data_IF_267872525837
#
_entry.id   IF_267872525837
#
_cell.length_a   1.000
_cell.length_b   1.000
_cell.length_c   1.000
_cell.angle_alpha   90.00
_cell.angle_beta   90.00
_cell.angle_gamma   90.00
#
_symmetry.space_group_name_H-M   'P 1'
#
loop_
_entity.id
_entity.type
_entity.pdbx_description
1 polymer ?
#
# COMPACT_ATOMS: atom_id res chain seq x y z
N UNK A 1 12.88 -19.48 2.43
CA UNK A 1 11.82 -18.92 1.50
C UNK A 1 11.51 -17.40 2.72
N UNK A 2 11.48 -16.47 2.11
CA UNK A 2 11.05 -15.52 2.84
C UNK A 2 9.54 -15.44 3.14
N UNK A 3 8.92 -15.33 4.23
CA UNK A 3 7.84 -15.66 4.84
C UNK A 3 6.63 -14.05 3.66
N UNK A 4 6.27 -14.82 2.94
CA UNK A 4 5.10 -13.60 2.44
C UNK A 4 4.12 -12.91 3.55
N UNK A 5 4.08 -11.22 3.60
CA UNK A 5 3.87 -10.43 4.36
C UNK A 5 2.84 -9.62 3.68
N UNK A 6 1.59 -9.49 4.35
CA UNK A 6 0.58 -7.59 4.11
C UNK A 6 1.48 -6.50 4.24
N UNK A 7 1.95 -6.01 3.85
CA UNK A 7 2.19 -4.56 3.98
C UNK A 7 2.11 -3.32 3.68
N UNK A 8 1.48 -2.34 4.55
CA UNK A 8 0.80 -1.13 4.16
C UNK A 8 1.73 -0.07 4.02
N UNK A 9 1.75 0.72 3.17
CA UNK A 9 2.40 1.47 2.58
C UNK A 9 1.74 3.00 2.37
N UNK A 10 2.45 4.02 3.08
CA UNK A 10 2.12 5.20 2.82
C UNK A 10 3.56 6.07 1.62
N UNK A 11 2.55 6.61 0.96
CA UNK A 11 3.42 7.58 0.15
C UNK A 11 3.74 6.51 -1.20
N UNK A 12 3.25 5.63 -1.40
CA UNK A 12 3.26 4.90 -2.43
C UNK A 12 4.23 5.30 -3.41
N UNK A 13 3.06 6.50 -4.52
CA UNK A 13 2.90 6.66 -5.25
C UNK A 13 4.50 7.52 -5.38
N UNK A 14 5.29 8.09 -5.03
CA UNK A 14 6.26 8.89 -4.79
C UNK A 14 7.38 8.17 -5.21
N UNK A 15 9.06 8.66 -5.53
CA UNK A 15 9.90 8.36 -5.85
C UNK A 15 10.38 7.18 -5.68
N UNK A 16 10.44 7.01 -3.93
CA UNK A 16 11.26 6.32 -3.26
C UNK A 16 9.96 4.91 -2.96
N UNK A 17 8.72 5.55 -3.14
CA UNK A 17 7.43 4.76 -2.35
C UNK A 17 7.12 4.16 -3.48
N UNK A 18 6.98 3.89 -4.47
CA UNK A 18 7.34 3.33 -6.09
C UNK A 18 8.14 2.19 -6.24
N UNK A 19 9.32 2.75 -6.29
CA UNK A 19 10.53 1.34 -6.26
C UNK A 19 10.27 0.55 -5.09
N UNK A 20 10.13 1.29 -3.70
CA UNK A 20 10.00 -0.26 -2.57
C UNK A 20 8.58 -0.82 -2.83
N UNK A 21 7.84 -0.75 -3.12
CA UNK A 21 6.87 -1.26 -3.53
C UNK A 21 6.82 -2.05 -4.86
N UNK A 22 7.79 -2.05 -5.71
CA UNK A 22 8.49 -2.77 -6.60
C UNK A 22 9.10 -3.60 -6.44
N UNK A 23 10.01 -3.38 -5.83
CA UNK A 23 11.25 -4.41 -4.80
C UNK A 23 10.20 -5.98 -3.67
N UNK A 24 9.50 -5.08 -3.07
CA UNK A 24 8.67 -5.66 -1.89
C UNK A 24 7.54 -6.68 -2.73
N UNK A 25 6.98 -6.33 -3.42
CA UNK A 25 6.34 -7.36 -4.75
C UNK A 25 7.02 -8.42 -5.19
N UNK A 26 8.30 -8.02 -5.79
CA UNK A 26 9.50 -9.06 -6.20
C UNK A 26 9.28 -9.60 -5.77
N UNK A 27 9.94 -9.59 -4.22
CA UNK A 27 10.32 -10.23 -2.86
C UNK A 27 8.69 -11.23 -2.75
N UNK A 28 8.02 -11.37 -3.49
CA UNK A 28 6.88 -12.21 -2.82
C UNK A 28 5.78 -11.51 -1.57
N UNK A 29 6.18 -10.06 -1.38
CA UNK A 29 4.77 -10.00 -0.32
C UNK A 29 3.71 -8.99 -1.30
N UNK A 30 2.46 -9.37 -0.53
CA UNK A 30 1.33 -8.48 -0.86
C UNK A 30 1.88 -6.84 -0.33
N UNK A 31 1.54 -5.64 -1.18
CA UNK A 31 1.38 -4.52 -1.30
C UNK A 31 0.27 -3.91 -1.30
N UNK A 32 -0.21 -3.23 0.20
CA UNK A 32 -1.22 -2.60 -0.32
C UNK A 32 -1.04 -0.65 0.14
N UNK A 33 -1.31 0.04 -0.83
CA UNK A 33 -1.05 1.47 -0.78
C UNK A 33 -2.01 2.39 -0.31
N UNK A 34 -1.34 2.43 0.49
CA UNK A 34 -2.50 3.61 1.77
C UNK A 34 -2.76 4.97 0.74
N UNK A 35 -3.79 5.56 0.65
CA UNK A 35 -3.75 6.85 -0.62
C UNK A 35 -5.21 7.31 -0.06
N UNK A 36 -4.86 8.68 -0.42
CA UNK A 36 -5.87 9.74 0.46
C UNK A 36 -7.10 10.04 -0.35
N UNK A 37 -7.00 9.67 -1.47
CA UNK A 37 -8.06 9.85 -2.94
C UNK A 37 -8.79 8.81 -3.09
N UNK A 38 -10.23 8.53 -3.52
CA UNK A 38 -10.49 7.22 -3.99
C UNK A 38 -9.43 6.13 -4.59
N UNK A 39 -9.99 5.16 -4.19
CA UNK A 39 -9.22 4.00 -4.37
C UNK A 39 -9.08 3.53 -6.40
N UNK A 40 -8.33 3.54 -6.61
CA UNK A 40 -8.46 3.28 -8.70
C UNK A 40 -7.81 1.85 -8.73
N UNK A 41 -7.00 1.46 -7.65
CA UNK A 41 -6.52 -0.27 -8.13
C UNK A 41 -7.35 -0.79 -6.87
N UNK A 42 -6.87 -2.45 -7.10
CA UNK A 42 -7.48 -3.65 -6.17
C UNK A 42 -6.23 -3.83 -4.87
N UNK A 43 -5.22 -3.10 -5.30
CA UNK A 43 -3.62 -2.57 -4.44
C UNK A 43 -3.85 -1.28 -3.61
N UNK A 44 -5.10 -0.79 -3.39
CA UNK A 44 -5.07 0.97 -3.20
C UNK A 44 -5.94 0.79 -2.09
N UNK A 45 -6.08 0.95 -0.56
CA UNK A 45 -6.86 1.10 0.67
C UNK A 45 -6.70 2.57 0.71
N UNK A 46 -7.75 3.39 0.66
CA UNK A 46 -8.30 4.52 1.24
C UNK A 46 -7.84 4.71 2.75
N UNK A 47 -7.02 5.69 3.22
CA UNK A 47 -7.11 6.17 4.54
C UNK A 47 -7.06 7.80 4.55
N UNK A 48 -7.76 8.21 5.78
CA UNK A 48 -8.44 9.59 6.32
C UNK A 48 -7.12 9.70 7.68
N UNK A 49 -5.93 10.87 7.33
CA UNK A 49 -4.82 10.83 8.14
C UNK A 49 -5.83 11.81 9.19
N UNK A 50 -6.94 12.19 8.79
CA UNK A 50 -7.10 13.80 10.04
C UNK A 50 -8.27 12.86 10.47
N UNK A 51 -9.09 12.19 10.65
CA UNK A 51 -9.98 11.20 11.38
C UNK A 51 -8.91 9.66 12.06
N UNK A 52 -7.97 9.23 11.35
CA UNK A 52 -7.26 8.43 11.50
C UNK A 52 -8.06 6.71 11.37
N UNK A 53 -8.52 7.24 10.30
CA UNK A 53 -9.32 5.53 9.70
C UNK A 53 -8.61 5.02 8.91
N UNK A 54 -8.97 4.19 7.98
CA UNK A 54 -8.39 2.96 7.15
C UNK A 54 -9.40 2.21 7.07
N UNK A 55 -10.05 2.33 5.58
CA UNK A 55 -11.38 1.72 4.87
C UNK A 55 -10.04 0.51 4.78
N UNK A 56 -10.23 -0.99 4.77
CA UNK A 56 -9.94 -1.80 4.86
C UNK A 56 -11.04 -2.96 4.15
N UNK A 57 -12.03 -2.41 3.87
CA UNK A 57 -13.09 -3.46 2.52
C UNK A 57 -12.70 -3.56 1.26
N UNK A 58 -11.85 -4.67 1.53
CA UNK A 58 -11.66 -5.48 0.93
C UNK A 58 -11.27 -7.13 0.68
#
# INVERSE_FOLDING_TARGET
MPRSKKIAVTGASGLIGSALCAQLKSDGHQVLKLVRRPTRLSDEVTWNPVKGEIDLKH
#
